data_IF_302239874088
#
_entry.id   IF_302239874088
#
_cell.length_a   1.000
_cell.length_b   1.000
_cell.length_c   1.000
_cell.angle_alpha   90.00
_cell.angle_beta   90.00
_cell.angle_gamma   90.00
#
_symmetry.space_group_name_H-M   'P 1'
#
loop_
_entity.id
_entity.type
_entity.pdbx_description
1 polymer ?
#
# COMPACT_ATOMS: atom_id res chain seq x y z
N UNK A 1 -7.08 32.49 23.24
CA UNK A 1 -6.40 32.31 24.58
C UNK A 1 -5.91 30.76 24.85
N UNK A 2 -4.87 30.28 25.07
CA UNK A 2 -4.34 29.04 25.20
C UNK A 2 -5.25 28.57 26.36
N UNK A 3 -5.66 26.82 25.97
CA UNK A 3 -6.56 25.78 27.08
C UNK A 3 -4.86 26.07 27.25
N UNK A 4 -4.41 25.92 28.38
CA UNK A 4 -3.64 25.21 29.00
C UNK A 4 -4.28 23.63 29.62
N UNK A 5 -3.69 22.52 29.03
CA UNK A 5 -4.35 21.02 29.21
C UNK A 5 -4.22 21.18 30.28
N UNK A 6 -5.21 20.45 31.12
CA UNK A 6 -5.05 20.06 32.63
C UNK A 6 -4.06 18.89 32.78
N UNK A 7 -3.60 18.56 33.98
CA UNK A 7 -2.35 17.34 34.07
C UNK A 7 -3.26 16.31 34.14
N UNK A 8 -2.77 15.62 33.27
CA UNK A 8 -3.59 14.08 33.04
C UNK A 8 -4.14 14.00 31.25
N UNK A 9 -4.50 15.50 30.47
CA UNK A 9 -5.46 15.12 29.62
C UNK A 9 -4.53 14.29 28.57
N UNK A 10 -5.12 13.63 27.46
CA UNK A 10 -4.43 12.98 26.44
C UNK A 10 -4.14 13.89 25.46
N UNK A 11 -2.70 13.96 25.14
CA UNK A 11 -2.66 14.71 23.80
C UNK A 11 -3.62 14.72 22.98
N UNK A 12 -4.01 15.86 22.57
CA UNK A 12 -5.06 16.04 20.89
C UNK A 12 -4.76 15.44 20.16
N UNK A 13 -5.30 14.73 19.63
CA UNK A 13 -5.06 13.98 17.86
C UNK A 13 -4.87 15.34 16.73
N UNK A 14 -4.14 15.27 15.92
CA UNK A 14 -3.85 16.31 14.58
C UNK A 14 -5.70 16.02 14.35
N UNK A 15 -6.11 15.46 14.08
CA UNK A 15 -7.63 15.13 13.41
C UNK A 15 -9.13 15.75 14.28
N UNK A 16 -7.96 15.87 15.57
CA UNK A 16 -9.14 16.42 16.68
C UNK A 16 -8.60 18.01 16.57
N UNK A 17 -8.24 18.65 16.27
CA UNK A 17 -7.70 20.19 16.21
C UNK A 17 -8.21 21.09 15.26
N UNK A 18 -8.90 21.91 15.46
CA UNK A 18 -9.84 23.24 14.81
C UNK A 18 -8.68 24.05 14.42
N UNK A 19 -9.28 24.70 13.07
CA UNK A 19 -8.93 25.72 13.24
C UNK A 19 -9.01 27.06 14.15
N UNK A 20 -8.52 27.74 14.28
CA UNK A 20 -8.65 29.16 14.93
C UNK A 20 -9.96 29.91 13.88
N UNK A 21 -10.14 30.73 14.53
CA UNK A 21 -11.17 31.94 13.95
C UNK A 21 -10.59 32.93 12.97
N UNK A 22 -8.94 32.89 12.80
CA UNK A 22 -8.56 33.65 11.80
C UNK A 22 -8.07 32.59 10.59
N UNK A 23 -8.37 31.06 10.82
CA UNK A 23 -7.78 30.39 10.05
C UNK A 23 -6.47 29.79 10.47
N UNK A 24 -6.00 30.32 11.55
CA UNK A 24 -4.88 29.24 12.06
C UNK A 24 -4.84 28.10 12.51
N UNK A 25 -3.51 27.03 12.03
CA UNK A 25 -4.31 25.54 12.41
C UNK A 25 -2.76 25.85 13.05
N UNK A 26 -2.80 25.34 14.50
CA UNK A 26 -1.73 24.89 14.83
C UNK A 26 -1.47 23.49 15.90
N UNK A 27 -0.67 22.54 15.34
CA UNK A 27 -0.69 21.33 15.95
C UNK A 27 0.84 20.69 15.78
N UNK A 28 0.83 20.32 17.62
CA UNK A 28 2.86 19.96 17.85
C UNK A 28 1.95 18.33 18.72
N UNK A 29 3.16 17.48 17.99
CA UNK A 29 2.36 16.20 18.17
C UNK A 29 3.45 15.76 19.77
N UNK A 30 3.26 15.04 20.84
CA UNK A 30 3.56 14.62 21.85
C UNK A 30 4.82 14.12 21.79
N UNK A 31 5.09 13.40 20.73
CA UNK A 31 6.39 12.64 20.31
C UNK A 31 7.51 13.25 19.54
N UNK A 32 7.25 14.37 19.34
CA UNK A 32 7.92 15.52 18.74
C UNK A 32 9.27 15.52 18.91
N UNK A 33 10.54 15.89 18.09
CA UNK A 33 11.37 16.27 18.58
C UNK A 33 12.24 16.73 17.47
N UNK A 34 12.50 18.02 17.89
CA UNK A 34 13.40 19.03 16.93
C UNK A 34 14.45 18.36 16.13
N UNK A 35 14.71 18.73 14.98
CA UNK A 35 15.87 18.39 14.34
C UNK A 35 16.11 17.05 14.05
N UNK A 36 14.85 16.39 14.44
CA UNK A 36 15.23 14.58 14.16
C UNK A 36 15.43 14.20 12.63
N UNK A 37 16.35 13.13 12.87
CA UNK A 37 16.94 12.81 10.87
C UNK A 37 15.39 11.74 10.74
N UNK A 38 15.44 11.67 9.82
CA UNK A 38 14.50 11.44 8.76
C UNK A 38 14.57 9.45 9.00
N UNK A 39 15.55 9.02 8.82
CA UNK A 39 15.54 7.32 9.23
C UNK A 39 14.85 7.69 10.22
N UNK A 40 15.36 8.04 11.13
CA UNK A 40 15.47 8.00 13.00
C UNK A 40 13.72 8.34 13.04
N UNK A 41 13.63 9.21 12.56
CA UNK A 41 11.87 9.55 12.45
C UNK A 41 10.92 8.60 11.85
N UNK A 42 11.28 7.87 11.12
CA UNK A 42 11.10 6.77 10.32
C UNK A 42 10.65 5.28 10.84
N UNK A 43 12.06 5.38 11.90
CA UNK A 43 12.24 4.29 12.61
C UNK A 43 11.33 3.73 14.17
N UNK A 44 11.18 5.24 13.99
CA UNK A 44 10.38 5.71 15.86
C UNK A 44 9.10 6.01 15.81
N UNK A 45 8.07 6.40 14.00
CA UNK A 45 6.82 6.10 13.56
C UNK A 45 6.63 4.51 13.30
N UNK A 46 7.00 3.61 12.94
CA UNK A 46 7.05 2.55 12.37
C UNK A 46 7.19 1.36 13.78
N UNK A 47 7.85 1.46 14.86
CA UNK A 47 7.75 1.26 16.28
C UNK A 47 6.56 1.47 16.89
N UNK A 48 6.12 2.80 16.67
CA UNK A 48 4.57 3.09 17.53
C UNK A 48 3.59 2.59 16.66
N UNK A 49 3.53 2.17 15.27
CA UNK A 49 2.43 1.91 14.91
C UNK A 49 2.34 0.50 14.96
N UNK A 50 3.48 -0.28 15.28
CA UNK A 50 3.65 -1.65 15.41
C UNK A 50 2.71 -2.03 16.70
N UNK A 51 3.28 -0.94 17.91
CA UNK A 51 2.93 -1.09 18.90
C UNK A 51 1.26 -0.85 19.25
N UNK A 52 0.52 0.35 18.77
CA UNK A 52 -0.73 0.55 18.52
C UNK A 52 -1.53 0.05 18.08
N UNK A 53 -1.16 -0.78 16.89
CA UNK A 53 -1.89 -1.46 16.10
C UNK A 53 -1.74 -3.06 15.82
N UNK A 54 -2.09 -4.01 16.84
CA UNK A 54 -2.04 -5.28 16.87
C UNK A 54 -2.58 -6.00 15.96
N UNK A 55 -1.62 -6.66 15.37
CA UNK A 55 -2.14 -7.80 14.16
C UNK A 55 -1.97 -7.11 12.94
N UNK A 56 -1.85 -5.46 12.42
CA UNK A 56 -1.26 -4.82 11.08
C UNK A 56 -0.49 -4.87 11.28
N UNK A 57 0.16 -4.97 10.02
CA UNK A 57 1.44 -4.66 9.21
C UNK A 57 1.44 -3.86 8.11
N UNK A 58 2.81 -2.98 8.65
CA UNK A 58 2.67 -1.71 7.93
C UNK A 58 4.18 -2.12 6.66
N UNK A 59 4.66 -1.35 5.76
CA UNK A 59 5.23 -1.11 5.38
C UNK A 59 6.05 0.97 5.65
N UNK A 60 6.96 0.89 6.10
CA UNK A 60 7.44 2.74 6.28
C UNK A 60 8.30 2.64 5.10
N UNK A 61 8.41 4.29 4.30
CA UNK A 61 9.07 4.82 3.23
C UNK A 61 8.63 5.82 3.54
N UNK A 62 10.12 6.76 3.19
CA UNK A 62 10.24 7.94 3.17
C UNK A 62 10.68 8.70 1.70
N UNK A 63 9.70 9.93 1.58
CA UNK A 63 10.85 10.76 0.36
C UNK A 63 11.27 11.99 1.05
N UNK A 64 12.26 12.46 -0.06
CA UNK A 64 12.93 13.78 0.30
C UNK A 64 12.66 14.53 -1.10
N UNK A 65 12.24 15.90 -0.73
CA UNK A 65 11.82 16.59 -2.16
C UNK A 65 11.96 18.38 -1.87
N UNK A 66 12.41 19.16 -2.99
CA UNK A 66 12.48 20.23 -2.50
C UNK A 66 11.55 20.99 -2.13
N UNK A 67 11.86 21.44 -0.83
CA UNK A 67 10.04 21.95 0.39
C UNK A 67 9.77 21.01 1.26
N UNK A 68 10.37 20.30 1.13
CA UNK A 68 10.30 18.90 2.46
C UNK A 68 11.21 17.57 2.38
N UNK A 69 10.09 16.51 3.07
CA UNK A 69 10.07 15.42 3.81
C UNK A 69 9.02 14.87 3.86
N UNK A 70 9.12 13.34 3.47
CA UNK A 70 7.08 12.97 3.94
C UNK A 70 8.10 11.18 4.55
N UNK A 71 6.87 10.94 5.12
CA UNK A 71 6.75 9.59 5.68
C UNK A 71 5.45 8.83 4.90
N UNK A 72 5.59 7.66 4.56
CA UNK A 72 4.21 7.62 3.99
C UNK A 72 4.11 5.83 4.81
N UNK A 73 3.36 5.55 5.76
CA UNK A 73 2.71 4.40 5.80
C UNK A 73 1.53 3.70 5.22
N UNK A 74 2.15 2.68 4.24
CA UNK A 74 1.49 1.47 3.75
C UNK A 74 0.74 0.68 4.82
N UNK A 75 -0.29 0.33 4.24
CA UNK A 75 -1.08 -0.73 5.11
C UNK A 75 -1.18 -1.96 4.11
N UNK A 76 -0.18 -3.44 4.90
CA UNK A 76 0.19 -4.43 3.97
C UNK A 76 -0.66 -5.30 4.16
N UNK A 77 -1.31 -5.55 5.97
CA UNK A 77 -2.29 -6.29 6.51
C UNK A 77 -3.34 -5.72 7.63
N UNK A 78 -4.31 -6.32 8.13
CA UNK A 78 -5.05 -5.67 9.22
C UNK A 78 -6.02 -6.84 9.42
N UNK A 79 -6.45 -7.10 10.72
CA UNK A 79 -7.58 -8.18 10.65
C UNK A 79 -8.93 -7.57 10.44
N UNK A 80 -9.37 -6.28 10.62
CA UNK A 80 -10.35 -5.36 9.86
C UNK A 80 -10.57 -5.88 8.56
N UNK A 81 -11.72 -5.24 8.05
CA UNK A 81 -12.23 -5.57 6.62
C UNK A 81 -12.61 -4.01 6.24
N UNK A 82 -11.75 -3.46 5.75
CA UNK A 82 -11.66 -2.18 5.45
C UNK A 82 -11.77 -2.23 3.68
N UNK A 83 -13.15 -2.84 3.30
CA UNK A 83 -13.75 -2.55 1.75
C UNK A 83 -14.67 -1.52 1.78
N UNK A 84 -15.41 -1.49 2.73
CA UNK A 84 -15.89 -0.21 2.77
C UNK A 84 -15.33 1.43 2.94
N UNK A 85 -15.64 1.90 2.25
CA UNK A 85 -15.06 3.46 2.26
C UNK A 85 -15.19 4.39 3.68
N UNK A 86 -16.03 3.84 4.15
CA UNK A 86 -15.92 4.55 6.17
C UNK A 86 -14.87 3.86 6.52
N UNK A 87 -14.39 2.48 6.34
CA UNK A 87 -13.71 1.87 7.55
C UNK A 87 -12.42 2.09 6.73
N UNK A 88 -11.72 2.48 5.50
CA UNK A 88 -11.06 2.75 4.75
C UNK A 88 -10.31 4.36 5.70
N UNK A 89 -11.18 5.11 5.46
CA UNK A 89 -11.11 6.83 5.67
C UNK A 89 -10.87 6.41 7.38
N UNK A 90 -11.21 6.16 7.99
CA UNK A 90 -11.63 5.66 9.38
C UNK A 90 -10.12 5.51 9.97
N UNK A 91 -9.80 4.46 9.42
CA UNK A 91 -8.46 3.69 9.90
C UNK A 91 -7.16 4.30 9.28
N UNK A 92 -6.76 5.18 7.89
CA UNK A 92 -6.36 5.72 7.25
C UNK A 92 -6.28 6.88 8.64
N UNK A 93 -7.21 7.61 8.88
CA UNK A 93 -7.49 8.81 10.00
C UNK A 93 -6.76 8.87 10.96
N UNK A 94 -7.03 6.76 11.66
CA UNK A 94 -6.04 7.23 12.49
C UNK A 94 -4.80 6.26 13.03
N UNK A 95 -4.17 6.05 11.56
CA UNK A 95 -2.91 5.72 11.09
C UNK A 95 -2.03 6.60 11.20
N UNK A 96 -2.75 8.00 10.38
CA UNK A 96 -2.34 9.18 10.46
C UNK A 96 -2.12 9.98 11.36
N UNK A 97 -2.83 10.12 12.44
CA UNK A 97 -3.03 10.52 14.00
C UNK A 97 -1.68 10.19 14.45
N UNK A 98 -1.37 8.21 14.63
CA UNK A 98 -0.04 7.96 15.23
C UNK A 98 0.94 8.37 14.90
N UNK A 99 1.34 8.85 13.43
CA UNK A 99 2.11 9.40 12.63
C UNK A 99 2.77 11.00 13.54
N UNK A 100 0.90 11.84 13.00
CA UNK A 100 1.54 12.99 13.27
C UNK A 100 2.24 13.57 14.68
N UNK A 101 1.64 12.63 15.83
CA UNK A 101 2.30 13.12 17.06
C UNK A 101 3.72 12.73 16.89
N UNK A 102 4.48 12.77 16.28
CA UNK A 102 5.88 12.71 15.77
C UNK A 102 6.50 14.57 15.11
N UNK A 103 5.61 14.89 15.06
CA UNK A 103 5.73 16.21 13.87
C UNK A 103 4.73 17.50 14.51
N UNK A 104 5.27 18.25 14.03
CA UNK A 104 4.13 19.64 14.33
C UNK A 104 3.80 20.48 13.04
N UNK A 105 2.71 20.86 12.69
CA UNK A 105 2.11 21.50 11.82
C UNK A 105 1.73 22.67 11.93
N UNK A 106 2.13 23.89 11.59
CA UNK A 106 1.36 25.47 10.90
C UNK A 106 1.24 25.58 10.50
N UNK A 107 -0.22 25.58 9.95
CA UNK A 107 -0.43 26.68 8.81
C UNK A 107 -1.58 27.90 8.88
N UNK A 108 -1.67 28.43 8.09
CA UNK A 108 -3.12 29.19 7.46
C UNK A 108 -3.05 29.29 6.17
N UNK A 109 -4.28 28.98 5.63
CA UNK A 109 -4.18 28.52 4.05
C UNK A 109 -4.76 29.98 3.54
N UNK A 110 -5.53 31.16 4.70
CA UNK A 110 -5.92 32.37 4.07
C UNK A 110 -4.81 33.16 3.60
N UNK A 111 -3.66 32.37 4.27
CA UNK A 111 -2.23 33.82 3.92
C UNK A 111 -1.09 32.56 2.75
N UNK A 112 -1.43 31.95 2.25
CA UNK A 112 -0.50 30.60 2.17
C UNK A 112 0.46 30.40 2.69
N UNK A 113 0.20 30.54 3.74
CA UNK A 113 1.35 29.42 5.10
C UNK A 113 1.28 28.16 5.30
N UNK A 114 2.24 27.46 4.66
CA UNK A 114 2.55 25.95 5.33
C UNK A 114 3.88 25.42 5.82
N UNK A 115 3.75 25.35 6.77
CA UNK A 115 5.26 24.70 7.71
C UNK A 115 4.85 23.66 8.65
N UNK A 116 5.72 22.31 7.87
CA UNK A 116 6.08 21.20 8.87
C UNK A 116 6.69 20.80 8.99
N UNK A 117 6.94 19.40 9.78
CA UNK A 117 8.13 18.67 10.03
C UNK A 117 8.35 18.02 9.27
N UNK A 118 7.53 17.40 8.36
CA UNK A 118 7.01 16.35 7.43
C UNK A 118 5.68 16.42 7.21
N UNK A 119 5.18 15.57 6.02
CA UNK A 119 4.34 15.35 5.27
C UNK A 119 4.20 13.78 5.74
N UNK A 120 2.93 13.64 6.46
CA UNK A 120 2.32 12.12 6.49
C UNK A 120 1.60 11.71 5.38
N UNK A 121 1.62 10.23 5.01
CA UNK A 121 0.43 9.39 4.21
C UNK A 121 0.10 8.23 4.80
N UNK A 122 -1.16 8.06 5.34
CA UNK A 122 -1.17 6.81 4.97
C UNK A 122 -2.45 6.18 4.26
N UNK A 123 -1.90 4.65 3.96
CA UNK A 123 -2.89 4.48 2.57
C UNK A 123 -2.36 2.85 2.46
N UNK A 124 -3.78 2.45 2.07
CA UNK A 124 -3.76 0.67 2.10
C UNK A 124 -3.07 0.63 0.45
N UNK A 125 -2.48 -0.52 0.73
CA UNK A 125 -1.32 -1.27 -0.15
C UNK A 125 -2.08 -2.15 -1.12
N UNK A 126 -1.35 -2.49 -1.83
CA UNK A 126 -2.20 -3.90 -2.91
C UNK A 126 -2.14 -4.87 -2.10
N UNK A 127 -0.87 -4.86 -1.43
CA UNK A 127 -0.68 -6.18 -0.43
C UNK A 127 -1.90 -6.53 0.44
N UNK A 128 -2.57 -5.59 0.88
CA UNK A 128 -3.94 -5.93 1.60
C UNK A 128 -4.74 -6.25 1.16
N UNK A 129 -5.56 -5.96 -0.05
CA UNK A 129 -6.60 -6.56 -0.70
C UNK A 129 -6.05 -8.22 -1.29
N UNK A 130 -4.90 -8.57 -1.57
CA UNK A 130 -4.13 -10.02 -1.18
C UNK A 130 -4.63 -10.80 -0.17
N UNK A 131 -4.87 -10.03 1.03
CA UNK A 131 -4.41 -10.60 2.19
C UNK A 131 -5.62 -10.71 2.63
N UNK A 132 -6.52 -9.64 2.22
CA UNK A 132 -7.88 -10.10 2.83
C UNK A 132 -8.59 -10.95 1.70
N UNK A 133 -8.61 -11.04 0.47
CA UNK A 133 -9.09 -12.21 -0.23
C UNK A 133 -8.35 -13.48 -0.01
N UNK A 134 -7.52 -13.57 0.62
CA UNK A 134 -6.78 -14.99 0.80
C UNK A 134 -7.71 -15.46 2.85
N UNK A 135 -8.45 -14.31 3.46
CA UNK A 135 -9.25 -14.72 4.65
C UNK A 135 -10.54 -14.93 4.37
N UNK A 136 -11.07 -14.37 3.08
CA UNK A 136 -12.57 -14.30 2.67
C UNK A 136 -12.64 -15.85 2.10
N UNK A 137 -11.36 -16.07 1.32
CA UNK A 137 -11.43 -17.52 0.19
C UNK A 137 -11.38 -16.88 -0.98
N UNK A 138 -10.25 -17.51 -1.53
CA UNK A 138 -9.84 -16.88 -2.91
C UNK A 138 -10.32 -18.07 -3.91
N UNK A 139 -10.99 -17.14 -5.19
CA UNK A 139 -11.19 -17.97 -6.38
C UNK A 139 -9.92 -18.43 -7.34
N UNK A 140 -9.90 -19.24 -7.36
CA UNK A 140 -8.84 -20.43 -8.63
C UNK A 140 -7.50 -20.59 -7.94
N UNK A 141 -7.50 -20.75 -6.76
CA UNK A 141 -6.47 -21.25 -5.80
C UNK A 141 -5.10 -22.19 -6.55
N UNK A 142 -4.15 -21.45 -6.72
CA UNK A 142 -3.43 -22.08 -7.31
C UNK A 142 -1.81 -22.05 -6.20
N UNK A 143 -1.34 -23.55 -5.99
CA UNK A 143 -0.30 -23.67 -5.59
C UNK A 143 1.20 -23.05 -5.58
N UNK A 144 1.66 -22.50 -4.31
CA UNK A 144 2.81 -22.32 -4.86
C UNK A 144 4.33 -23.31 -4.85
N UNK A 145 4.12 -23.38 -5.66
CA UNK A 145 5.39 -24.61 -6.25
C UNK A 145 6.73 -24.15 -6.47
N UNK A 146 6.45 -22.62 -7.29
CA UNK A 146 7.36 -22.07 -7.70
C UNK A 146 7.44 -20.56 -7.30
N UNK A 147 8.28 -20.33 -7.03
CA UNK A 147 8.14 -18.83 -6.30
C UNK A 147 8.18 -17.53 -7.42
N UNK A 148 8.26 -16.56 -7.47
CA UNK A 148 8.16 -15.11 -8.71
C UNK A 148 9.89 -15.42 -9.10
N UNK A 149 10.62 -15.48 -8.01
CA UNK A 149 12.25 -15.36 -8.75
C UNK A 149 12.51 -16.60 -9.63
N UNK A 150 12.17 -18.11 -8.69
CA UNK A 150 11.90 -19.15 -9.69
C UNK A 150 11.45 -19.39 -10.52
N UNK A 151 10.50 -18.89 -11.33
CA UNK A 151 9.53 -18.28 -12.86
C UNK A 151 10.34 -17.48 -13.45
N UNK A 152 10.58 -16.51 -12.81
CA UNK A 152 11.68 -15.54 -13.91
C UNK A 152 12.86 -16.23 -14.97
N UNK A 153 12.84 -17.27 -13.60
CA UNK A 153 14.25 -17.88 -14.49
C UNK A 153 14.40 -19.04 -15.42
N UNK A 154 12.62 -19.52 -15.49
CA UNK A 154 12.50 -20.58 -15.44
C UNK A 154 11.31 -20.37 -17.53
N UNK A 155 10.82 -19.14 -17.53
CA UNK A 155 9.79 -18.26 -18.20
C UNK A 155 10.80 -18.08 -19.52
N UNK A 156 10.60 -18.05 -20.65
CA UNK A 156 11.58 -17.75 -21.60
C UNK A 156 10.69 -17.10 -22.97
N UNK A 157 11.07 -16.70 -23.79
CA UNK A 157 10.69 -16.25 -25.55
C UNK A 157 10.31 -17.81 -25.83
N UNK A 158 9.00 -17.62 -26.83
CA UNK A 158 8.01 -19.14 -27.36
C UNK A 158 7.84 -19.13 -26.25
N UNK A 159 7.63 -19.07 -25.15
CA UNK A 159 6.53 -20.00 -24.02
C UNK A 159 5.24 -19.27 -24.25
N UNK A 160 3.97 -19.71 -23.83
CA UNK A 160 2.68 -18.54 -24.61
C UNK A 160 1.77 -18.52 -22.83
N UNK A 161 1.29 -17.84 -22.72
CA UNK A 161 0.87 -17.33 -21.65
C UNK A 161 -1.16 -17.70 -22.67
N UNK A 162 -2.30 -18.39 -21.81
CA UNK A 162 -3.34 -18.35 -22.22
C UNK A 162 -4.15 -18.11 -21.14
N UNK A 163 -4.64 -16.94 -21.28
CA UNK A 163 -5.52 -15.86 -20.31
C UNK A 163 -6.91 -16.99 -19.87
N UNK A 164 -6.88 -17.50 -18.25
CA UNK A 164 -8.23 -18.57 -18.10
C UNK A 164 -9.06 -17.88 -17.64
N UNK A 165 -8.87 -16.66 -16.53
CA UNK A 165 -10.11 -15.91 -15.99
C UNK A 165 -9.14 -14.37 -15.57
N UNK A 166 -10.06 -13.41 -15.28
CA UNK A 166 -9.90 -12.10 -15.34
C UNK A 166 -11.03 -11.92 -15.04
N UNK A 167 -10.80 -10.62 -13.90
CA UNK A 167 -12.12 -9.52 -14.04
C UNK A 167 -12.52 -9.29 -14.65
N UNK A 168 -14.49 -9.22 -14.81
CA UNK A 168 -15.44 -8.74 -15.38
C UNK A 168 -15.05 -7.70 -16.75
N UNK A 169 -15.43 -7.89 -17.91
CA UNK A 169 -15.22 -7.71 -18.89
C UNK A 169 -13.64 -7.46 -19.94
N UNK A 170 -12.72 -8.48 -19.20
CA UNK A 170 -11.48 -8.41 -19.68
C UNK A 170 -11.48 -8.97 -21.44
N UNK A 171 -11.07 -8.08 -21.98
CA UNK A 171 -11.51 -8.07 -23.42
C UNK A 171 -10.45 -9.70 -23.97
N UNK A 172 -9.54 -10.03 -23.43
CA UNK A 172 -8.19 -10.64 -23.67
C UNK A 172 -8.94 -12.52 -22.59
N UNK A 173 -9.30 -12.07 -22.40
CA UNK A 173 -10.09 -13.52 -21.57
C UNK A 173 -10.14 -14.86 -22.62
N UNK A 174 -9.69 -15.88 -21.97
CA UNK A 174 -9.68 -17.34 -23.25
C UNK A 174 -8.53 -16.92 -24.44
N UNK A 175 -7.97 -15.82 -24.61
CA UNK A 175 -6.68 -16.08 -25.59
C UNK A 175 -5.36 -16.54 -25.19
N UNK A 176 -4.79 -16.63 -25.84
CA UNK A 176 -3.16 -17.48 -25.87
C UNK A 176 -2.64 -16.37 -26.72
N UNK A 177 -1.36 -16.04 -26.05
CA UNK A 177 -0.42 -15.22 -26.63
C UNK A 177 0.88 -15.90 -26.72
N UNK A 178 1.59 -15.83 -27.28
CA UNK A 178 3.17 -15.84 -27.45
C UNK A 178 3.85 -14.72 -26.18
N UNK A 179 4.96 -15.11 -25.69
CA UNK A 179 6.17 -14.30 -25.43
C UNK A 179 7.32 -14.25 -25.77
N UNK A 180 7.33 -13.21 -26.80
CA UNK A 180 8.22 -12.58 -27.20
C UNK A 180 9.74 -12.10 -26.63
N UNK A 181 9.90 -11.49 -25.48
CA UNK A 181 10.91 -11.13 -24.78
C UNK A 181 10.39 -11.47 -23.11
N UNK A 182 11.64 -11.71 -22.40
CA UNK A 182 11.35 -11.58 -20.87
C UNK A 182 11.99 -10.56 -20.17
N UNK A 183 11.79 -9.56 -19.84
CA UNK A 183 12.51 -8.52 -18.87
C UNK A 183 12.27 -8.85 -17.52
N UNK A 184 13.27 -8.09 -16.82
CA UNK A 184 13.84 -7.88 -15.14
C UNK A 184 12.17 -8.18 -14.35
N UNK A 185 11.30 -6.99 -15.07
CA UNK A 185 10.65 -6.47 -14.70
C UNK A 185 9.08 -6.55 -15.31
N UNK A 186 9.17 -7.14 -16.58
CA UNK A 186 7.77 -7.43 -17.58
C UNK A 186 7.68 -8.88 -18.21
N UNK A 187 7.03 -9.37 -18.68
CA UNK A 187 6.45 -10.62 -19.94
C UNK A 187 6.24 -9.23 -21.16
N UNK A 188 7.27 -9.37 -22.40
CA UNK A 188 6.45 -8.78 -23.87
C UNK A 188 5.72 -9.90 -24.43
N UNK A 189 4.26 -9.78 -24.46
CA UNK A 189 3.67 -10.60 -25.51
C UNK A 189 3.16 -10.18 -26.57
N UNK A 190 2.71 -10.79 -27.32
CA UNK A 190 2.05 -10.71 -28.84
C UNK A 190 1.14 -9.45 -28.82
N UNK A 191 1.10 -8.64 -29.79
CA UNK A 191 0.36 -7.91 -30.12
C UNK A 191 0.52 -6.12 -29.31
N UNK A 192 2.43 -6.24 -29.15
CA UNK A 192 2.76 -5.26 -28.34
C UNK A 192 2.27 -4.96 -26.57
N UNK A 193 1.39 -5.92 -26.32
CA UNK A 193 0.93 -6.25 -24.96
C UNK A 193 2.33 -6.29 -23.92
N UNK A 194 2.06 -6.24 -22.54
CA UNK A 194 2.96 -6.72 -21.49
C UNK A 194 2.29 -7.16 -20.46
N UNK A 195 2.84 -8.16 -19.48
CA UNK A 195 2.29 -8.61 -18.30
C UNK A 195 3.04 -8.74 -17.04
N UNK A 196 3.44 -7.13 -16.19
CA UNK A 196 4.81 -6.63 -15.44
C UNK A 196 4.09 -7.79 -14.26
N UNK A 197 5.29 -8.06 -13.88
CA UNK A 197 5.79 -9.27 -12.52
C UNK A 197 4.76 -8.12 -11.72
N UNK A 198 4.16 -9.03 -10.60
CA UNK A 198 3.61 -8.38 -9.44
C UNK A 198 4.92 -8.18 -8.07
N UNK A 199 4.37 -7.89 -6.80
CA UNK A 199 5.66 -8.42 -6.00
C UNK A 199 4.74 -9.76 -5.26
N UNK A 200 6.09 -10.30 -4.91
CA UNK A 200 6.31 -11.77 -4.67
C UNK A 200 4.81 -12.31 -3.29
N UNK A 201 4.30 -11.40 -2.76
CA UNK A 201 3.07 -11.54 -2.03
C UNK A 201 1.54 -11.42 -2.96
N UNK A 202 1.92 -11.56 -4.23
CA UNK A 202 0.72 -11.41 -5.31
C UNK A 202 1.46 -12.16 -6.02
N UNK A 203 1.75 -13.13 -5.82
CA UNK A 203 2.09 -14.06 -7.35
C UNK A 203 2.00 -15.28 -6.51
N UNK A 204 1.50 -16.85 -7.34
CA UNK A 204 1.57 -18.17 -7.54
C UNK A 204 1.48 -18.11 -8.77
N UNK A 205 2.52 -19.55 -8.44
CA UNK A 205 2.39 -20.40 -9.50
C UNK A 205 2.98 -22.30 -9.29
N UNK A 206 2.27 -23.06 -9.75
CA UNK A 206 2.28 -24.44 -9.20
C UNK A 206 3.23 -25.23 -10.61
N UNK A 207 3.50 -24.24 -11.51
CA UNK A 207 4.45 -25.11 -12.82
C UNK A 207 3.94 -25.13 -13.78
N UNK A 208 2.39 -24.77 -14.05
CA UNK A 208 1.54 -24.83 -15.41
C UNK A 208 0.78 -23.50 -15.22
N UNK A 209 -0.21 -23.27 -13.98
CA UNK A 209 -1.06 -22.29 -13.37
C UNK A 209 -0.23 -21.08 -12.90
N UNK A 210 -0.12 -20.10 -13.67
CA UNK A 210 0.25 -18.61 -12.81
C UNK A 210 -0.90 -17.76 -12.28
N UNK A 211 -1.34 -17.48 -10.95
CA UNK A 211 -2.23 -16.46 -10.74
C UNK A 211 -1.65 -14.99 -10.15
N UNK A 212 -1.68 -13.87 -10.64
CA UNK A 212 -1.59 -12.82 -10.20
C UNK A 212 -2.92 -12.15 -9.22
N UNK A 213 -2.05 -12.22 -8.30
CA UNK A 213 -3.64 -11.14 -7.24
C UNK A 213 -3.25 -9.43 -8.30
N UNK A 214 -4.47 -9.15 -8.26
CA UNK A 214 -4.70 -7.43 -8.71
C UNK A 214 -5.69 -7.11 -8.04
N UNK A 215 -6.23 -7.12 -6.83
CA UNK A 215 -7.07 -7.09 -6.23
C UNK A 215 -7.33 -5.51 -5.55
N UNK A 216 -8.50 -5.06 -5.41
CA UNK A 216 -8.27 -3.35 -5.04
C UNK A 216 -9.91 -3.52 -3.70
N UNK A 217 -10.06 -2.18 -4.20
CA UNK A 217 -11.09 -2.31 -3.02
C UNK A 217 -12.78 -2.67 -3.60
N UNK A 218 -12.82 -2.72 -4.60
CA UNK A 218 -13.91 -2.73 -5.32
C UNK A 218 -14.28 -4.45 -5.78
N UNK A 219 -12.86 -5.26 -5.33
CA UNK A 219 -12.82 -6.38 -5.73
C UNK A 219 -11.59 -7.12 -5.43
N UNK A 220 -11.56 -7.48 -3.87
CA UNK A 220 -10.24 -8.02 -2.89
C UNK A 220 -9.66 -9.25 -3.75
N UNK A 221 -10.47 -10.23 -4.14
CA UNK A 221 -9.82 -11.42 -4.71
C UNK A 221 -9.44 -11.18 -6.61
N UNK A 222 -9.73 -9.95 -7.27
CA UNK A 222 -9.35 -9.53 -8.36
C UNK A 222 -8.36 -10.51 -8.99
N UNK A 223 -8.03 -11.19 -9.96
CA UNK A 223 -6.73 -11.97 -10.19
C UNK A 223 -6.82 -12.23 -11.70
N UNK A 224 -5.68 -11.92 -12.52
CA UNK A 224 -5.31 -12.93 -13.42
C UNK A 224 -4.89 -14.63 -13.41
N UNK A 225 -5.61 -15.34 -14.01
CA UNK A 225 -5.27 -16.93 -13.90
C UNK A 225 -4.57 -17.23 -15.26
N UNK A 226 -3.12 -17.70 -15.90
CA UNK A 226 -3.00 -17.79 -16.22
C UNK A 226 -2.31 -19.24 -16.88
N UNK A 227 -3.09 -20.06 -17.78
CA UNK A 227 -2.29 -21.37 -18.02
C UNK A 227 -0.80 -20.91 -18.67
N UNK A 228 0.40 -21.41 -18.61
CA UNK A 228 1.92 -21.55 -19.15
C UNK A 228 1.77 -22.48 -19.79
N UNK A 229 1.90 -22.37 -20.70
CA UNK A 229 2.21 -23.51 -22.10
C UNK A 229 3.82 -23.48 -22.05
N UNK A 230 4.45 -24.24 -22.26
CA UNK A 230 6.30 -24.13 -22.42
C UNK A 230 6.70 -24.56 -24.00
N UNK A 231 7.12 -23.91 -23.99
CA UNK A 231 7.64 -24.52 -25.15
C UNK A 231 8.44 -25.38 -25.55
N UNK A 232 8.07 -26.36 -26.44
CA UNK A 232 9.20 -27.51 -26.35
C UNK A 232 10.57 -27.36 -26.99
#
# INVERSE_FOLDING_TARGET
MTDANAPGASARLYSQTDHDERGNFHYEGDLYRAGEALPSLASRIDRQLAQHFTGTSFAIRTETFAGGRKVIAEILDTPDDLTGREAQDAFIVEVRDQMERFGFTRTNPLQDFWSCSFYSEARIGQAYWAALAKRQGIRNPVDTVLSLAAFKKRVKAGDRLKLLDAPSGHRLLGTTRDITEVRSGDLILEGRSYLSFPRASAFACDGRLIRIAIGSQYGPDDHLLYEWLRAS
#
